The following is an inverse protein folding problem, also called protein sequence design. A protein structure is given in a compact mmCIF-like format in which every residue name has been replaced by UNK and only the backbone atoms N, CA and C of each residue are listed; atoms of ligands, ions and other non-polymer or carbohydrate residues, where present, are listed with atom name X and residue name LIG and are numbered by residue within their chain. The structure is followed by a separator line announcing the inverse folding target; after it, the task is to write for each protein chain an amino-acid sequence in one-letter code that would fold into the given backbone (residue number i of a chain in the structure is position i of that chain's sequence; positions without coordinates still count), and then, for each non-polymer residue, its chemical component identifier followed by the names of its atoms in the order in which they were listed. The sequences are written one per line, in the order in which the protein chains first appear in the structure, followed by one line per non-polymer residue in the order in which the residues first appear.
data_IF_684507181249
#
_entry.id   IF_684507181249
#
_cell.length_a   1.000
_cell.length_b   1.000
_cell.length_c   1.000
_cell.angle_alpha   90.00
_cell.angle_beta   90.00
_cell.angle_gamma   90.00
#
_symmetry.space_group_name_H-M   'P 1'
#
loop_
_entity.id
_entity.type
_entity.pdbx_description
1 polymer ?
#
# COMPACT_ATOMS: atom_id res chain seq x y z
N UNK A 1 5.46 1.49 74.41
CA UNK A 1 4.99 1.38 72.89
C UNK A 1 5.61 1.89 71.91
N UNK A 2 6.16 1.03 70.70
CA UNK A 2 6.99 1.04 69.83
C UNK A 2 6.33 0.69 68.44
N UNK A 3 5.84 0.87 67.55
CA UNK A 3 4.91 0.36 66.26
C UNK A 3 6.28 0.06 65.69
N UNK A 4 6.18 -0.74 64.99
CA UNK A 4 6.75 -1.61 64.07
C UNK A 4 6.61 -1.41 62.72
N UNK A 5 6.64 -0.36 62.21
CA UNK A 5 6.37 0.18 60.51
C UNK A 5 6.65 -1.07 59.63
N UNK A 6 5.62 -2.04 59.23
CA UNK A 6 5.69 -3.24 58.09
C UNK A 6 6.61 -3.01 56.65
N UNK A 7 7.71 -3.83 56.02
CA UNK A 7 8.57 -3.23 54.97
C UNK A 7 7.83 -3.23 53.78
N UNK A 8 6.48 -3.72 53.77
CA UNK A 8 5.83 -4.72 52.38
C UNK A 8 5.22 -3.02 51.63
N UNK A 9 4.94 -2.10 52.33
CA UNK A 9 4.60 -0.74 51.66
C UNK A 9 5.36 -0.34 50.14
N UNK A 10 6.79 0.00 51.12
CA UNK A 10 7.93 -0.10 50.34
C UNK A 10 8.22 -0.62 48.82
N UNK A 11 8.05 -2.13 48.91
CA UNK A 11 8.23 -3.18 48.05
C UNK A 11 7.76 -2.85 46.49
N UNK A 12 5.91 -3.24 47.37
CA UNK A 12 5.17 -3.07 46.65
C UNK A 12 4.48 -1.96 45.59
N UNK A 13 5.14 -0.60 46.26
CA UNK A 13 5.80 0.51 45.49
C UNK A 13 5.97 0.57 44.38
N UNK A 14 7.26 -0.26 44.84
CA UNK A 14 8.74 -0.17 44.17
C UNK A 14 8.08 -1.27 42.78
N UNK A 15 7.47 -2.21 42.71
CA UNK A 15 6.93 -2.80 41.74
C UNK A 15 6.20 -2.35 40.93
N UNK A 16 5.01 -1.51 41.64
CA UNK A 16 4.31 -0.74 40.87
C UNK A 16 4.66 0.27 39.91
N UNK A 17 5.98 0.83 40.56
CA UNK A 17 7.00 2.21 39.85
C UNK A 17 7.83 1.53 38.38
N UNK A 18 8.33 0.55 38.81
CA UNK A 18 8.97 -0.34 38.10
C UNK A 18 8.11 -0.94 36.71
N UNK A 19 6.98 -1.24 37.25
CA UNK A 19 5.93 -1.55 36.23
C UNK A 19 5.14 -0.45 35.12
N UNK A 20 5.36 0.64 35.77
CA UNK A 20 4.79 2.09 34.67
C UNK A 20 6.06 2.42 33.64
N UNK A 21 7.33 2.38 34.85
CA UNK A 21 8.27 2.61 33.92
C UNK A 21 8.39 1.75 32.52
N UNK A 22 8.34 0.66 32.37
CA UNK A 22 8.17 -0.32 31.46
C UNK A 22 6.91 0.06 30.32
N UNK A 23 5.56 0.37 30.96
CA UNK A 23 4.20 0.64 29.90
C UNK A 23 4.92 1.65 29.19
N UNK A 24 6.20 2.78 29.47
CA UNK A 24 5.76 3.85 28.43
C UNK A 24 7.15 4.18 27.02
N UNK A 25 7.97 2.32 27.03
CA UNK A 25 8.23 1.88 25.59
C UNK A 25 7.84 1.93 24.59
N UNK A 26 7.03 2.75 24.18
CA UNK A 26 6.36 2.55 22.82
C UNK A 26 7.79 2.84 21.68
N UNK A 27 8.04 2.24 21.15
CA UNK A 27 8.78 2.38 20.15
C UNK A 27 8.08 2.45 18.55
N UNK A 28 8.05 3.70 18.74
CA UNK A 28 8.07 4.88 17.22
C UNK A 28 8.75 4.02 16.09
N UNK A 29 8.10 3.16 15.44
CA UNK A 29 9.05 2.99 14.07
C UNK A 29 8.66 4.05 13.25
N UNK A 30 9.80 4.78 12.75
CA UNK A 30 9.54 5.95 12.29
C UNK A 30 10.10 5.19 10.50
N UNK A 31 9.04 5.18 9.68
CA UNK A 31 9.58 5.20 8.14
C UNK A 31 10.39 6.77 7.84
N UNK A 32 11.98 6.20 7.69
CA UNK A 32 12.49 7.62 7.26
C UNK A 32 11.64 8.21 6.41
N UNK A 33 11.60 7.49 5.27
CA UNK A 33 10.64 8.31 3.92
C UNK A 33 9.54 7.55 3.42
N UNK A 34 8.51 8.03 3.95
CA UNK A 34 7.32 7.86 3.34
C UNK A 34 6.36 8.34 2.27
N UNK A 35 5.29 7.66 1.42
CA UNK A 35 4.60 8.29 0.66
C UNK A 35 2.74 8.82 1.20
N UNK A 36 2.50 10.07 1.10
CA UNK A 36 1.27 9.83 1.49
C UNK A 36 0.11 9.08 0.97
N UNK A 37 0.30 8.34 0.10
CA UNK A 37 -0.58 7.61 -0.13
C UNK A 37 -0.11 5.88 -0.38
N UNK A 38 -0.77 4.57 -0.68
CA UNK A 38 -0.71 3.47 -0.62
C UNK A 38 -1.29 3.28 -2.32
N UNK A 39 -1.93 4.16 -3.11
CA UNK A 39 -1.96 4.24 -4.09
C UNK A 39 -2.10 5.42 -5.29
N UNK A 40 -2.54 5.31 -6.28
CA UNK A 40 -2.80 7.08 -6.85
C UNK A 40 -3.93 6.78 -7.91
N UNK A 41 -4.93 7.55 -7.84
CA UNK A 41 -6.06 7.07 -8.61
C UNK A 41 -5.69 8.82 -9.73
N UNK A 42 -5.34 8.54 -11.10
CA UNK A 42 -5.41 9.44 -11.99
C UNK A 42 -6.67 9.58 -12.99
N UNK A 43 -7.23 10.81 -12.60
CA UNK A 43 -8.46 10.72 -13.25
C UNK A 43 -8.05 11.65 -14.80
N UNK A 44 -8.74 10.95 -16.22
CA UNK A 44 -8.25 11.48 -16.97
C UNK A 44 -8.58 12.50 -17.68
N UNK A 45 -9.38 13.79 -17.22
CA UNK A 45 -9.39 14.92 -16.81
C UNK A 45 -8.25 15.66 -16.03
N UNK A 46 -7.65 15.08 -15.40
CA UNK A 46 -6.49 16.21 -14.90
C UNK A 46 -5.54 15.95 -15.40
N UNK A 47 -4.89 17.36 -15.66
CA UNK A 47 -3.16 17.46 -16.02
C UNK A 47 -2.27 16.75 -14.71
N UNK A 48 -2.69 16.74 -13.89
CA UNK A 48 -1.90 16.34 -12.95
C UNK A 48 -2.66 16.24 -11.38
N UNK A 49 -1.66 15.06 -10.99
CA UNK A 49 -2.29 14.35 -9.55
C UNK A 49 -0.92 15.16 -8.74
N UNK A 50 -0.96 15.22 -7.40
CA UNK A 50 -0.07 15.07 -6.05
C UNK A 50 -0.03 13.87 -5.38
N UNK A 51 1.36 13.83 -5.37
CA UNK A 51 1.62 12.71 -3.86
C UNK A 51 2.60 13.21 -2.99
N UNK A 52 2.21 13.42 -1.93
CA UNK A 52 3.22 13.90 -0.66
C UNK A 52 4.28 12.68 -0.80
N UNK A 53 5.22 12.89 0.04
CA UNK A 53 6.34 12.43 0.16
C UNK A 53 6.92 13.13 1.56
N UNK A 54 7.48 12.40 2.84
CA UNK A 54 7.77 12.86 3.86
C UNK A 54 8.84 12.10 4.35
N UNK A 55 10.07 12.71 4.79
CA UNK A 55 10.97 12.52 5.51
C UNK A 55 10.83 12.63 7.08
N UNK A 56 10.76 11.17 8.18
CA UNK A 56 10.77 11.73 9.53
C UNK A 56 11.24 11.63 10.17
N UNK A 57 12.85 11.35 9.83
CA UNK A 57 13.98 11.25 10.18
C UNK A 57 14.62 12.55 10.23
N UNK A 58 14.96 13.43 11.53
CA UNK A 58 15.57 14.74 11.05
C UNK A 58 16.91 14.89 11.04
N UNK A 59 18.13 13.81 11.02
CA UNK A 59 19.08 13.84 11.18
C UNK A 59 19.51 13.07 9.51
N UNK A 60 18.73 12.23 8.95
CA UNK A 60 19.00 12.00 8.14
C UNK A 60 18.86 12.74 6.92
N UNK A 61 20.20 12.79 5.61
CA UNK A 61 20.20 13.02 4.23
C UNK A 61 19.01 11.89 3.47
N UNK A 62 18.15 12.04 2.64
CA UNK A 62 18.05 11.26 1.37
C UNK A 62 17.85 11.49 -0.36
N UNK A 63 18.19 11.67 -0.82
CA UNK A 63 18.15 11.69 -2.45
C UNK A 63 17.15 10.86 -2.75
N UNK A 64 15.81 11.49 -2.88
CA UNK A 64 14.84 10.94 -3.65
C UNK A 64 14.59 10.59 -5.48
N UNK A 65 14.43 9.83 -5.89
CA UNK A 65 14.35 9.42 -7.27
C UNK A 65 13.02 8.98 -7.37
N UNK A 66 12.35 9.14 -8.48
CA UNK A 66 11.07 8.96 -8.92
C UNK A 66 10.85 8.71 -10.12
N UNK A 67 9.88 7.51 -10.34
CA UNK A 67 9.59 7.55 -12.01
C UNK A 67 8.38 6.71 -12.14
N UNK A 68 7.80 6.48 -13.59
CA UNK A 68 6.19 5.58 -13.65
C UNK A 68 6.87 4.36 -14.49
N UNK A 69 6.30 3.22 -14.07
CA UNK A 69 6.42 1.80 -14.82
C UNK A 69 5.06 1.59 -15.22
N UNK A 70 4.60 0.74 -16.45
CA UNK A 70 3.37 0.35 -16.79
C UNK A 70 3.45 -0.91 -16.30
N UNK A 71 2.24 -1.86 -16.55
CA UNK A 71 1.88 -3.17 -16.24
C UNK A 71 2.74 -3.77 -16.23
N UNK A 72 3.56 -3.65 -17.22
CA UNK A 72 5.03 -4.87 -17.85
C UNK A 72 5.91 -4.51 -17.40
N UNK A 73 6.34 -4.03 -15.81
CA UNK A 73 7.27 -3.00 -14.87
C UNK A 73 8.47 -2.77 -15.99
N UNK A 74 8.29 -2.37 -17.14
CA UNK A 74 8.95 -1.15 -17.96
C UNK A 74 8.97 0.24 -17.62
N UNK A 75 9.58 1.07 -17.77
CA UNK A 75 9.96 2.35 -17.38
C UNK A 75 8.87 2.79 -19.18
N UNK A 76 7.96 3.98 -18.07
CA UNK A 76 6.86 4.56 -19.30
C UNK A 76 7.17 5.80 -19.26
N UNK A 77 6.95 6.80 -20.17
CA UNK A 77 6.97 8.20 -20.73
C UNK A 77 4.75 8.61 -20.58
N UNK A 78 4.70 7.99 -20.71
CA UNK A 78 3.01 8.42 -20.66
C UNK A 78 2.52 9.41 -19.79
N UNK A 79 3.48 9.16 -18.21
CA UNK A 79 3.29 9.31 -17.04
C UNK A 79 4.53 10.33 -16.75
N UNK A 80 4.31 11.64 -16.52
CA UNK A 80 5.92 12.07 -16.11
C UNK A 80 5.83 12.65 -14.33
N UNK A 81 6.89 12.17 -13.36
CA UNK A 81 7.17 12.69 -12.27
C UNK A 81 7.54 14.20 -12.37
N UNK A 82 7.51 15.03 -11.46
CA UNK A 82 8.15 15.64 -11.23
C UNK A 82 8.37 16.48 -9.71
N UNK A 83 9.54 16.68 -9.64
CA UNK A 83 10.83 16.52 -9.75
C UNK A 83 10.94 15.01 -9.70
N UNK A 84 12.03 14.41 -10.53
CA UNK A 84 12.38 13.13 -10.94
C UNK A 84 13.43 12.93 -9.68
N UNK A 85 14.10 13.95 -9.13
CA UNK A 85 15.28 13.95 -8.09
C UNK A 85 15.61 14.85 -7.14
N UNK A 86 15.77 14.96 -6.15
CA UNK A 86 16.18 16.07 -5.24
C UNK A 86 15.99 15.58 -3.93
N UNK A 87 17.17 16.52 -3.20
CA UNK A 87 17.19 16.04 -1.50
C UNK A 87 16.13 16.16 -0.86
N UNK A 88 16.29 15.30 0.00
CA UNK A 88 15.16 15.76 1.49
C UNK A 88 16.30 15.02 2.73
N UNK A 89 16.49 16.61 3.20
CA UNK A 89 17.42 17.03 4.71
C UNK A 89 16.26 16.93 5.78
N UNK A 90 17.02 16.49 6.86
CA UNK A 90 15.69 16.33 8.10
C UNK A 90 14.43 16.04 8.04
N UNK A 91 13.75 16.76 8.64
CA UNK A 91 11.91 16.49 9.46
C UNK A 91 11.65 17.41 7.72
N UNK A 92 10.92 16.35 6.59
CA UNK A 92 11.11 17.80 5.69
C UNK A 92 9.24 16.53 4.57
N UNK A 93 8.87 17.86 4.17
CA UNK A 93 7.55 17.18 3.64
C UNK A 93 7.90 18.01 2.22
N UNK A 94 7.87 16.90 0.72
CA UNK A 94 7.96 17.93 -0.43
C UNK A 94 6.27 16.84 -1.15
N UNK A 95 6.47 17.61 -2.22
CA UNK A 95 5.10 16.84 -3.10
C UNK A 95 5.51 16.72 -4.60
N UNK A 96 5.61 15.62 -5.08
CA UNK A 96 5.74 14.93 -6.40
C UNK A 96 4.43 15.17 -6.93
N UNK A 97 5.06 15.96 -8.06
CA UNK A 97 3.43 16.05 -9.42
C UNK A 97 3.33 14.87 -10.13
N UNK A 98 2.59 14.29 -10.82
CA UNK A 98 2.08 13.30 -11.87
C UNK A 98 1.77 13.98 -12.47
N UNK A 99 2.14 14.13 -13.90
CA UNK A 99 1.42 15.17 -14.90
C UNK A 99 1.37 13.72 -15.77
N UNK A 100 0.01 14.33 -16.61
CA UNK A 100 -0.24 13.23 -17.82
C UNK A 100 0.38 13.76 -19.28
N UNK A 101 1.01 12.75 -19.63
CA UNK A 101 1.40 12.85 -21.02
C UNK A 101 1.27 11.96 -22.07
N UNK A 102 0.27 11.16 -21.88
CA UNK A 102 -0.89 10.32 -22.92
C UNK A 102 -1.00 11.02 -24.29
N UNK A 103 -1.40 11.78 -23.85
CA UNK A 103 -2.09 12.34 -25.79
C UNK A 103 -3.22 11.33 -25.84
N UNK A 104 -4.05 11.52 -24.52
CA UNK A 104 -5.17 10.69 -24.75
C UNK A 104 -4.95 9.33 -25.46
N UNK A 105 -3.97 8.61 -25.68
CA UNK A 105 -3.87 7.17 -26.37
C UNK A 105 -4.43 6.42 -25.08
N UNK A 106 -5.10 6.44 -24.04
CA UNK A 106 -5.33 5.15 -23.25
C UNK A 106 -6.60 4.75 -23.65
N UNK A 107 -7.24 3.44 -22.83
CA UNK A 107 -8.28 3.16 -23.18
C UNK A 107 -9.64 3.75 -22.31
N UNK A 108 -10.33 4.46 -23.36
CA UNK A 108 -11.62 5.28 -22.89
C UNK A 108 -12.44 4.21 -21.79
N UNK A 109 -12.81 2.77 -21.83
CA UNK A 109 -13.80 1.90 -21.46
C UNK A 109 -13.55 1.66 -20.19
N UNK A 110 -12.10 1.69 -19.56
CA UNK A 110 -11.79 0.61 -18.53
C UNK A 110 -10.48 1.63 -17.76
N UNK A 111 -10.14 1.60 -16.74
CA UNK A 111 -8.73 1.74 -16.57
C UNK A 111 -7.65 0.73 -16.68
N UNK A 112 -6.01 1.62 -16.89
CA UNK A 112 -5.31 1.29 -16.91
C UNK A 112 -4.01 1.69 -15.52
N UNK A 113 -3.29 0.46 -15.55
CA UNK A 113 -2.18 0.30 -14.51
C UNK A 113 -0.89 0.24 -14.87
N UNK A 114 -0.71 1.15 -13.88
CA UNK A 114 0.48 1.63 -14.07
C UNK A 114 1.54 1.73 -12.71
N UNK A 115 2.50 2.13 -12.22
CA UNK A 115 3.26 1.49 -11.06
C UNK A 115 4.02 2.81 -10.86
N UNK A 116 3.90 3.20 -9.32
CA UNK A 116 4.66 4.93 -9.08
C UNK A 116 5.41 4.21 -8.69
N UNK A 117 7.00 4.52 -8.63
CA UNK A 117 8.59 3.83 -8.04
C UNK A 117 9.00 5.14 -7.60
N UNK A 118 9.00 5.08 -5.81
CA UNK A 118 9.87 6.44 -5.19
C UNK A 118 10.84 5.77 -4.75
N UNK A 119 12.14 5.78 -4.98
CA UNK A 119 13.36 4.80 -4.28
C UNK A 119 13.90 6.37 -3.30
N UNK A 120 14.21 6.35 -2.45
CA UNK A 120 15.14 7.13 -1.43
C UNK A 120 16.97 6.17 -1.17
N UNK A 121 16.96 7.24 -1.26
CA UNK A 121 18.66 6.53 -1.35
C UNK A 121 19.56 7.43 -0.19
N UNK A 122 19.91 6.85 1.03
CA UNK A 122 20.24 7.40 2.22
C UNK A 122 21.92 8.51 1.90
N UNK A 123 22.10 9.38 2.44
CA UNK A 123 23.25 9.71 2.38
C UNK A 123 24.43 8.83 3.19
N UNK A 124 25.76 8.63 2.75
CA UNK A 124 26.68 8.24 3.44
C UNK A 124 27.26 8.96 4.16
N UNK A 125 27.57 9.03 5.32
CA UNK A 125 28.03 9.58 6.40
C UNK A 125 29.53 9.44 5.90
N UNK A 126 30.60 10.34 6.62
CA UNK A 126 31.91 10.70 6.03
C UNK A 126 33.01 9.49 6.79
N UNK A 127 32.26 8.91 7.87
CA UNK A 127 33.29 8.82 9.10
C UNK A 127 33.26 6.84 8.26
N UNK A 128 32.39 6.63 7.44
CA UNK A 128 32.49 5.21 7.17
C UNK A 128 32.82 4.95 5.86
N UNK A 129 33.95 5.96 5.22
CA UNK A 129 34.60 5.40 4.10
C UNK A 129 35.21 4.66 3.97
N UNK A 130 35.94 4.30 4.76
CA UNK A 130 36.87 2.84 5.30
C UNK A 130 36.33 1.84 5.99
N UNK A 131 35.06 1.39 6.28
CA UNK A 131 34.49 0.59 6.68
C UNK A 131 33.87 -0.25 5.73
N UNK A 132 34.01 -1.40 5.73
CA UNK A 132 33.27 -2.44 4.98
C UNK A 132 31.62 -2.39 5.19
N UNK A 133 30.63 -1.12 4.70
CA UNK A 133 29.44 -1.52 5.19
C UNK A 133 28.37 -1.75 3.61
N UNK A 134 27.25 -2.19 4.12
CA UNK A 134 26.13 -2.59 3.51
C UNK A 134 24.95 -1.39 3.49
N UNK A 135 24.75 -0.92 2.57
CA UNK A 135 23.78 0.56 2.28
C UNK A 135 22.73 0.18 1.64
N UNK A 136 21.35 0.36 2.38
CA UNK A 136 20.35 -0.06 1.34
C UNK A 136 19.35 1.22 1.24
N UNK A 137 18.82 1.11 -0.19
CA UNK A 137 17.94 2.42 -0.25
C UNK A 137 16.78 1.49 -0.71
N UNK A 138 15.81 2.35 -0.36
CA UNK A 138 14.50 1.65 0.03
C UNK A 138 13.58 2.28 -1.51
N UNK A 139 13.00 1.38 -2.19
CA UNK A 139 12.02 1.43 -3.07
C UNK A 139 10.80 1.39 -2.72
N UNK A 140 9.74 2.59 -2.42
CA UNK A 140 7.79 2.26 -1.81
C UNK A 140 8.10 2.41 -3.69
N UNK A 141 6.96 1.56 -4.11
CA UNK A 141 5.95 0.47 -5.09
C UNK A 141 4.39 0.90 -4.72
N UNK A 142 3.69 1.61 -5.26
CA UNK A 142 2.53 1.82 -5.27
C UNK A 142 1.80 1.98 -6.53
N UNK A 143 0.41 1.03 -6.86
CA UNK A 143 -0.43 1.25 -7.62
C UNK A 143 -0.72 2.66 -8.31
N UNK A 144 -0.60 2.72 -9.44
CA UNK A 144 -1.71 3.70 -10.19
C UNK A 144 -2.30 3.61 -11.41
N UNK A 145 -3.96 3.88 -11.15
CA UNK A 145 -4.66 3.23 -12.01
C UNK A 145 -5.34 5.14 -12.81
N UNK A 146 -4.96 4.76 -13.76
CA UNK A 146 -5.49 5.84 -14.86
C UNK A 146 -6.74 5.87 -15.04
N UNK A 147 -7.89 6.71 -14.36
CA UNK A 147 -9.32 6.28 -14.66
C UNK A 147 -10.06 7.08 -15.64
N UNK A 148 -10.45 6.57 -16.73
CA UNK A 148 -11.33 7.60 -17.74
C UNK A 148 -12.60 8.36 -17.42
N UNK A 149 -12.95 9.06 -17.91
CA UNK A 149 -14.44 9.87 -17.35
C UNK A 149 -15.36 8.83 -17.71
N UNK A 150 -16.46 8.96 -17.49
CA UNK A 150 -17.90 8.35 -17.84
C UNK A 150 -17.99 7.25 -18.05
N UNK A 151 -17.46 6.21 -16.82
CA UNK A 151 -17.70 4.78 -16.62
C UNK A 151 -18.93 4.88 -15.73
N UNK A 152 -19.58 3.73 -16.50
CA UNK A 152 -20.97 3.52 -16.20
C UNK A 152 -21.36 2.99 -14.65
N UNK A 153 -20.14 2.20 -14.50
CA UNK A 153 -20.17 2.14 -12.98
C UNK A 153 -19.59 3.11 -11.88
N UNK A 154 -20.34 3.19 -10.50
CA UNK A 154 -19.81 3.77 -9.74
C UNK A 154 -18.58 2.69 -9.20
N UNK A 155 -17.09 3.62 -8.57
CA UNK A 155 -15.94 2.79 -8.26
C UNK A 155 -16.46 1.70 -6.82
N UNK A 156 -17.36 2.46 -5.93
CA UNK A 156 -17.47 1.74 -4.43
C UNK A 156 -18.42 0.52 -5.49
N UNK A 157 -19.40 0.29 -6.35
CA UNK A 157 -19.91 -0.56 -6.46
C UNK A 157 -19.41 -1.41 -7.12
N UNK A 158 -18.35 -1.77 -8.20
CA UNK A 158 -17.69 -2.43 -8.28
C UNK A 158 -17.21 -4.07 -7.79
N UNK A 159 -16.54 -3.64 -6.67
CA UNK A 159 -16.48 -5.02 -5.54
C UNK A 159 -17.39 -6.32 -5.38
N UNK A 160 -19.13 -5.53 -5.67
CA UNK A 160 -19.95 -6.30 -5.37
C UNK A 160 -20.49 -6.99 -6.82
N UNK A 161 -19.77 -6.88 -7.91
CA UNK A 161 -20.26 -7.14 -8.86
C UNK A 161 -19.20 -8.41 -9.78
N UNK A 162 -17.88 -8.81 -8.54
CA UNK A 162 -16.75 -9.96 -8.50
C UNK A 162 -17.99 -11.57 -8.71
N UNK A 163 -17.95 -11.84 -9.95
CA UNK A 163 -18.36 -13.40 -9.74
C UNK A 163 -17.07 -14.22 -9.30
N UNK A 164 -17.50 -15.38 -8.95
CA UNK A 164 -16.40 -16.87 -8.60
C UNK A 164 -16.52 -18.00 -9.42
N UNK A 165 -15.39 -18.43 -9.94
CA UNK A 165 -16.04 -19.60 -10.81
C UNK A 165 -15.07 -21.02 -10.27
N UNK A 166 -15.27 -21.48 -9.86
CA UNK A 166 -14.25 -23.06 -8.80
C UNK A 166 -14.22 -23.49 -10.49
N UNK A 167 -12.99 -24.62 -10.58
CA UNK A 167 -12.62 -25.37 -11.98
C UNK A 167 -11.75 -26.14 -10.61
N UNK A 168 -11.94 -27.31 -10.44
CA UNK A 168 -10.84 -28.19 -9.72
C UNK A 168 -9.96 -27.49 -8.22
N UNK A 169 -9.02 -27.44 -8.38
CA UNK A 169 -8.15 -27.09 -7.04
C UNK A 169 -8.03 -25.29 -8.10
N UNK A 170 -8.96 -24.93 -8.94
CA UNK A 170 -8.48 -23.25 -9.18
C UNK A 170 -9.79 -22.56 -9.14
N UNK A 171 -9.72 -21.53 -8.39
CA UNK A 171 -10.72 -20.42 -8.60
C UNK A 171 -10.74 -19.36 -8.95
N UNK A 172 -11.44 -19.01 -10.28
CA UNK A 172 -10.91 -17.83 -11.23
C UNK A 172 -12.19 -16.84 -10.28
N UNK A 173 -11.70 -15.32 -10.21
CA UNK A 173 -12.21 -14.08 -10.21
C UNK A 173 -12.40 -14.09 -11.33
N UNK A 174 -13.50 -13.13 -11.79
CA UNK A 174 -14.50 -12.52 -12.63
C UNK A 174 -14.50 -11.15 -12.46
N UNK A 175 -14.18 -10.00 -13.37
CA UNK A 175 -14.28 -8.85 -13.06
C UNK A 175 -15.06 -8.18 -14.55
N UNK A 176 -16.92 -8.23 -14.28
CA UNK A 176 -16.97 -7.41 -14.97
C UNK A 176 -17.04 -5.94 -15.09
N UNK A 177 -16.03 -5.38 -14.13
CA UNK A 177 -16.68 -3.61 -14.07
C UNK A 177 -15.45 -3.22 -14.96
N UNK A 178 -15.14 -1.85 -15.11
CA UNK A 178 -14.20 -1.23 -15.99
C UNK A 178 -12.74 -0.61 -14.77
N UNK A 179 -12.93 -1.46 -13.46
CA UNK A 179 -12.21 -0.73 -12.82
C UNK A 179 -11.30 -1.92 -11.87
N UNK A 180 -9.86 -1.68 -11.84
CA UNK A 180 -8.78 -2.68 -11.03
C UNK A 180 -9.58 -3.15 -9.64
N UNK A 181 -9.57 -4.26 -9.47
CA UNK A 181 -10.09 -4.92 -7.77
C UNK A 181 -8.91 -5.62 -7.23
N UNK A 182 -8.68 -4.58 -6.09
CA UNK A 182 -7.65 -5.50 -5.26
C UNK A 182 -8.63 -6.29 -4.10
N UNK A 183 -8.44 -7.44 -4.57
CA UNK A 183 -9.17 -8.58 -3.19
C UNK A 183 -8.03 -8.37 -2.09
N UNK A 184 -8.97 -8.49 -0.97
CA UNK A 184 -7.85 -9.13 0.24
C UNK A 184 -8.60 -10.22 1.00
N UNK A 185 -7.87 -10.17 2.26
CA UNK A 185 -8.89 -11.29 3.57
C UNK A 185 -9.85 -12.22 2.85
N UNK A 186 -9.65 -13.18 1.50
CA UNK A 186 -10.56 -13.60 0.78
C UNK A 186 -10.34 -15.29 1.52
N UNK A 187 -11.29 -15.54 2.06
CA UNK A 187 -11.61 -16.88 2.31
C UNK A 187 -12.95 -17.98 1.75
N UNK A 188 -12.69 -19.21 1.71
CA UNK A 188 -13.87 -20.01 1.47
C UNK A 188 -13.95 -21.16 2.17
N UNK A 189 -15.17 -20.88 3.04
CA UNK A 189 -15.75 -21.12 4.46
C UNK A 189 -14.46 -20.19 5.50
N UNK A 190 -13.87 -21.57 6.06
CA UNK A 190 -12.54 -21.30 6.97
C UNK A 190 -10.89 -21.23 6.52
N UNK A 191 -11.38 -21.55 5.02
CA UNK A 191 -9.64 -21.44 4.12
C UNK A 191 -9.24 -19.95 4.01
N UNK A 192 -8.12 -19.87 3.91
CA UNK A 192 -7.77 -18.39 3.59
C UNK A 192 -7.06 -18.77 1.96
N UNK A 193 -7.98 -18.04 0.99
CA UNK A 193 -7.27 -17.78 -0.20
C UNK A 193 -5.86 -16.83 -0.62
N UNK A 194 -5.18 -16.44 -1.53
CA UNK A 194 -4.14 -15.55 -1.61
C UNK A 194 -5.00 -14.09 -1.85
N UNK A 195 -4.45 -13.13 -1.66
CA UNK A 195 -4.67 -11.43 -2.22
C UNK A 195 -4.48 -11.52 -3.76
N UNK A 196 -5.24 -10.84 -3.98
CA UNK A 196 -5.45 -10.81 -6.28
C UNK A 196 -5.50 -9.57 -6.43
N UNK A 197 -5.63 -9.55 -7.78
CA UNK A 197 -5.86 -7.76 -8.22
C UNK A 197 -6.89 -8.27 -9.40
N UNK A 198 -7.67 -8.48 -9.56
CA UNK A 198 -8.59 -8.83 -10.64
C UNK A 198 -8.16 -7.45 -11.55
N UNK A 199 -8.13 -7.95 -12.90
CA UNK A 199 -8.08 -6.38 -14.09
C UNK A 199 -9.70 -6.24 -14.48
N UNK A 200 -9.91 -5.25 -15.29
CA UNK A 200 -11.31 -4.88 -15.03
C UNK A 200 -11.39 -4.96 -16.47
N UNK A 201 -12.69 -5.53 -16.73
CA UNK A 201 -13.39 -6.72 -17.94
C UNK A 201 -12.24 -7.84 -17.94
N UNK A 202 -12.05 -8.74 -17.04
CA UNK A 202 -10.91 -9.64 -17.52
C UNK A 202 -11.09 -10.43 -15.70
N UNK A 203 -10.17 -11.48 -15.77
CA UNK A 203 -10.32 -12.61 -15.41
C UNK A 203 -8.96 -12.98 -14.28
N UNK A 204 -8.61 -13.39 -13.27
CA UNK A 204 -7.53 -14.33 -12.68
C UNK A 204 -8.29 -15.64 -12.11
N UNK A 205 -7.17 -16.56 -11.94
CA UNK A 205 -7.24 -17.86 -11.34
C UNK A 205 -6.26 -17.91 -10.12
N UNK A 206 -6.62 -18.08 -9.06
CA UNK A 206 -6.21 -18.83 -7.68
C UNK A 206 -5.95 -20.05 -7.17
N UNK A 207 -4.90 -20.48 -6.62
CA UNK A 207 -5.06 -22.00 -6.02
C UNK A 207 -6.35 -21.90 -4.93
N UNK A 208 -7.02 -22.66 -5.27
CA UNK A 208 -8.02 -23.14 -4.07
C UNK A 208 -7.95 -24.34 -3.74
N UNK A 209 -7.68 -24.87 -2.88
CA UNK A 209 -7.16 -25.78 -2.00
C UNK A 209 -8.08 -26.99 -1.99
N UNK A 210 -7.90 -28.26 -2.00
CA UNK A 210 -8.44 -29.70 -1.58
C UNK A 210 -9.14 -29.78 -0.39
N UNK A 211 -10.66 -29.83 -0.54
CA UNK A 211 -11.39 -30.09 0.84
C UNK A 211 -11.90 -28.66 1.12
N UNK A 212 -11.22 -27.42 0.46
CA UNK A 212 -11.92 -26.30 1.27
C UNK A 212 -13.82 -26.16 0.37
N UNK A 213 -14.39 -26.09 0.80
CA UNK A 213 -15.79 -25.81 1.05
C UNK A 213 -16.40 -24.64 1.46
N UNK A 214 -17.92 -24.54 1.05
CA UNK A 214 -18.17 -23.20 1.86
C UNK A 214 -18.31 -22.00 1.27
N UNK A 215 -19.23 -20.76 1.26
CA UNK A 215 -19.11 -19.35 0.71
C UNK A 215 -17.83 -18.69 0.69
N UNK A 216 -18.01 -18.13 -0.52
CA UNK A 216 -16.74 -17.10 -0.37
C UNK A 216 -17.11 -15.97 0.20
N UNK A 217 -15.93 -15.25 1.10
CA UNK A 217 -16.15 -14.09 1.67
C UNK A 217 -14.59 -13.28 1.65
N UNK A 218 -15.10 -12.23 1.23
CA UNK A 218 -13.13 -10.81 0.73
C UNK A 218 -13.82 -9.95 1.38
N UNK A 219 -13.03 -9.07 1.36
CA UNK A 219 -12.91 -7.69 1.45
C UNK A 219 -11.90 -7.24 0.01
N UNK A 220 -12.18 -5.65 0.05
CA UNK A 220 -11.38 -4.95 -1.26
C UNK A 220 -10.36 -3.81 -0.42
N UNK A 221 -9.45 -3.55 -1.23
CA UNK A 221 -8.35 -2.44 -1.17
C UNK A 221 -9.57 -0.79 -1.87
N UNK A 222 -9.85 0.08 -0.89
CA UNK A 222 -10.44 1.19 -2.39
C UNK A 222 -9.56 1.88 -2.64
N UNK A 223 -10.18 3.18 -2.88
CA UNK A 223 -9.60 3.88 -3.93
C UNK A 223 -8.73 4.94 -2.29
N UNK A 224 -8.63 5.15 -1.11
CA UNK A 224 -8.72 5.78 -0.26
C UNK A 224 -7.16 4.47 0.42
N UNK A 225 -6.98 3.25 -0.03
CA UNK A 225 -6.40 2.38 0.58
C UNK A 225 -6.84 1.89 1.87
N UNK A 226 -8.14 1.91 2.00
CA UNK A 226 -8.99 1.32 3.10
C UNK A 226 -9.53 0.23 2.74
N UNK A 227 -9.79 -1.07 3.59
CA UNK A 227 -10.38 -2.33 3.71
C UNK A 227 -11.98 -1.59 3.69
N UNK A 228 -12.40 -2.43 2.61
CA UNK A 228 -13.99 -1.94 2.47
C UNK A 228 -14.73 -3.23 3.17
N UNK A 229 -16.24 -3.22 3.59
CA UNK A 229 -16.52 -4.14 4.34
C UNK A 229 -16.51 -5.71 3.42
N UNK A 230 -16.94 -6.21 4.59
CA UNK A 230 -16.71 -8.04 3.76
C UNK A 230 -18.15 -8.19 3.52
N UNK A 231 -17.48 -8.79 1.81
CA UNK A 231 -18.25 -9.17 1.11
C UNK A 231 -18.54 -10.99 1.01
N UNK A 232 -19.90 -11.15 0.89
CA UNK A 232 -20.26 -12.82 0.73
C UNK A 232 -20.59 -13.17 -0.83
N UNK A 233 -20.01 -14.16 -1.74
CA UNK A 233 -20.11 -14.28 -2.66
C UNK A 233 -20.43 -15.49 -2.78
N UNK A 234 -21.37 -16.09 -3.26
CA UNK A 234 -21.82 -17.61 -3.92
C UNK A 234 -20.65 -17.84 -5.07
N UNK A 235 -20.21 -19.33 -5.11
CA UNK A 235 -18.92 -19.52 -6.03
C UNK A 235 -20.40 -20.11 -7.06
N UNK A 236 -19.95 -19.98 -8.77
CA UNK A 236 -21.02 -20.75 -9.36
C UNK A 236 -20.04 -22.08 -9.93
#
# INVERSE_FOLDING_TARGET
MQTTRTPYSVSFMATVLLSLIFLCHSTIANAAVALGATRVIFPANQKQVLLPVTNNDPASVYLIQSWIENAGDQKDTQFVITPPLFSMQGKKENTLRIINATNHQLPGDRESLFWVNVKAIPAMEKDQKNANTLQLAIISRIKMFYRPMNLAIAPDQAPEMLRFRRSGSKLTLINPTPYFITVTNMKAGNSDLPNTMVPPKGEISVDFPHGTSGDISFQTINDYGALTPRIKATMH
#
